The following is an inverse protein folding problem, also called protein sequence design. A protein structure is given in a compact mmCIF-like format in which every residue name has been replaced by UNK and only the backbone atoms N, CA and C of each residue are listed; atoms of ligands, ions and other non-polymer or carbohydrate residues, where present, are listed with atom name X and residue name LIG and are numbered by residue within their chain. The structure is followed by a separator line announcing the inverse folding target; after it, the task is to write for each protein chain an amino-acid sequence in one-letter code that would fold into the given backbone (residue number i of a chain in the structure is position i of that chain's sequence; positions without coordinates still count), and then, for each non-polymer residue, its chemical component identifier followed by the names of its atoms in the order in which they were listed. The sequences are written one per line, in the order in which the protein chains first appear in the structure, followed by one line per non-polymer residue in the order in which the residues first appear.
data_IF_676978006076
#
_entry.id   IF_676978006076
#
_cell.length_a   1.000
_cell.length_b   1.000
_cell.length_c   1.000
_cell.angle_alpha   90.00
_cell.angle_beta   90.00
_cell.angle_gamma   90.00
#
_symmetry.space_group_name_H-M   'P 1'
#
loop_
_entity.id
_entity.type
_entity.pdbx_description
1 polymer ?
#
# COMPACT_ATOMS: atom_id res chain seq x y z
N UNK A 1 -12.16 -13.90 -0.64
CA UNK A 1 -13.25 -13.73 -1.84
C UNK A 1 -12.39 -13.53 -3.10
N UNK A 2 -11.52 -12.47 -2.51
CA UNK A 2 -10.23 -11.97 -3.57
C UNK A 2 -9.81 -12.54 -4.24
N UNK A 3 -9.44 -13.73 -3.81
CA UNK A 3 -8.33 -14.73 -4.43
C UNK A 3 -8.72 -15.53 -4.92
N UNK A 4 -10.55 -16.07 -5.27
CA UNK A 4 -10.95 -16.49 -6.18
C UNK A 4 -11.17 -15.89 -7.37
N UNK A 5 -11.43 -14.72 -7.49
CA UNK A 5 -11.87 -14.14 -8.21
C UNK A 5 -10.40 -13.72 -9.23
N UNK A 6 -9.46 -13.52 -8.13
CA UNK A 6 -7.98 -12.92 -9.32
C UNK A 6 -7.34 -14.65 -9.43
N UNK A 7 -7.86 -15.57 -8.69
CA UNK A 7 -6.93 -16.81 -9.44
C UNK A 7 -8.16 -17.19 -10.29
N UNK A 8 -9.13 -17.22 -10.43
CA UNK A 8 -10.02 -17.33 -11.52
C UNK A 8 -9.85 -16.68 -12.62
N UNK A 9 -10.71 -15.06 -12.70
CA UNK A 9 -10.70 -14.55 -13.70
C UNK A 9 -9.34 -13.51 -14.29
N UNK A 10 -7.78 -13.80 -13.54
CA UNK A 10 -6.69 -13.43 -14.44
C UNK A 10 -6.67 -14.01 -15.99
N UNK A 11 -6.30 -13.18 -17.24
CA UNK A 11 -6.59 -13.55 -18.27
C UNK A 11 -5.08 -14.74 -19.04
N UNK A 12 -4.34 -14.55 -17.98
CA UNK A 12 -3.08 -15.86 -18.02
C UNK A 12 -3.72 -17.49 -17.37
N UNK A 13 -4.99 -17.55 -17.25
CA UNK A 13 -5.60 -18.76 -16.45
C UNK A 13 -5.87 -19.47 -17.35
N UNK A 14 -6.24 -21.09 -17.56
CA UNK A 14 -6.86 -21.72 -18.48
C UNK A 14 -8.14 -21.48 -18.57
N UNK A 15 -9.06 -21.61 -19.94
CA UNK A 15 -10.30 -20.60 -19.93
C UNK A 15 -11.05 -21.65 -19.14
N UNK A 16 -11.11 -22.97 -19.05
CA UNK A 16 -12.04 -23.71 -18.11
C UNK A 16 -12.09 -23.17 -16.49
N UNK A 17 -10.97 -22.91 -16.28
CA UNK A 17 -10.69 -21.88 -14.44
C UNK A 17 -11.03 -20.45 -14.55
N UNK A 18 -10.97 -19.91 -15.81
CA UNK A 18 -11.89 -18.83 -15.69
C UNK A 18 -13.62 -18.63 -16.12
N UNK A 19 -14.01 -19.57 -16.69
CA UNK A 19 -15.32 -20.31 -16.82
C UNK A 19 -15.80 -20.46 -15.60
N UNK A 20 -14.96 -21.44 -14.53
CA UNK A 20 -15.35 -21.41 -13.39
C UNK A 20 -15.89 -20.20 -12.38
N UNK A 21 -14.67 -19.37 -12.60
CA UNK A 21 -14.68 -17.69 -11.98
C UNK A 21 -15.85 -17.44 -11.93
N UNK A 22 -16.25 -17.19 -13.10
CA UNK A 22 -17.50 -16.47 -13.67
C UNK A 22 -18.57 -17.17 -13.24
N UNK A 23 -18.86 -18.22 -13.26
CA UNK A 23 -19.89 -18.61 -12.70
C UNK A 23 -20.01 -18.60 -11.16
N UNK A 24 -19.10 -19.05 -10.65
CA UNK A 24 -19.22 -18.93 -9.21
C UNK A 24 -19.78 -17.61 -8.40
N UNK A 25 -18.95 -16.35 -9.22
CA UNK A 25 -19.08 -14.98 -9.18
C UNK A 25 -20.68 -14.33 -9.42
N UNK A 26 -20.82 -14.92 -10.87
CA UNK A 26 -22.09 -14.79 -11.28
C UNK A 26 -23.83 -15.28 -9.97
N UNK A 27 -23.22 -16.43 -9.80
CA UNK A 27 -24.17 -17.42 -8.17
C UNK A 27 -24.05 -16.15 -6.88
N UNK A 28 -22.74 -15.67 -6.65
CA UNK A 28 -22.66 -14.68 -5.64
C UNK A 28 -23.35 -13.40 -5.41
N UNK A 29 -22.89 -12.98 -6.50
CA UNK A 29 -23.77 -12.04 -7.37
C UNK A 29 -25.28 -12.13 -7.05
N UNK A 30 -26.06 -12.75 -7.83
CA UNK A 30 -27.23 -13.18 -7.69
C UNK A 30 -27.47 -13.74 -6.00
N UNK A 31 -26.92 -13.93 -5.73
CA UNK A 31 -26.81 -14.31 -3.78
C UNK A 31 -26.32 -12.72 -3.43
N UNK A 32 -26.61 -11.80 -3.69
CA UNK A 32 -26.10 -10.12 -3.21
C UNK A 32 -25.21 -10.50 -2.92
N UNK A 33 -24.17 -10.79 -3.14
CA UNK A 33 -22.45 -10.87 -2.34
C UNK A 33 -21.87 -9.27 -3.11
N UNK A 34 -21.79 -8.43 -2.31
CA UNK A 34 -21.62 -6.84 -2.68
C UNK A 34 -20.29 -7.30 -3.60
N UNK A 35 -19.23 -7.94 -2.95
CA UNK A 35 -17.78 -7.63 -4.07
C UNK A 35 -17.99 -9.17 -4.61
N UNK A 36 -18.62 -9.36 -4.87
CA UNK A 36 -18.58 -10.63 -5.96
C UNK A 36 -19.26 -9.25 -7.00
N UNK A 37 -19.81 -8.79 -6.96
CA UNK A 37 -20.89 -8.00 -7.79
C UNK A 37 -20.02 -7.01 -8.67
N UNK A 38 -19.19 -6.15 -7.56
CA UNK A 38 -18.58 -4.98 -7.72
C UNK A 38 -17.54 -5.76 -8.64
N UNK A 39 -17.10 -6.84 -7.96
CA UNK A 39 -15.36 -7.38 -8.96
C UNK A 39 -16.07 -7.83 -10.27
N UNK A 40 -17.03 -8.78 -10.25
CA UNK A 40 -17.11 -8.78 -11.55
C UNK A 40 -18.01 -7.58 -12.66
N UNK A 41 -18.23 -6.66 -12.17
CA UNK A 41 -18.92 -5.74 -13.21
C UNK A 41 -17.55 -4.76 -13.59
N UNK A 42 -16.48 -4.63 -12.69
CA UNK A 42 -15.38 -4.31 -12.58
C UNK A 42 -14.01 -4.70 -13.77
N UNK A 43 -14.51 -5.98 -14.07
CA UNK A 43 -13.66 -7.01 -14.99
C UNK A 43 -14.39 -6.82 -16.43
N UNK A 44 -15.84 -6.34 -16.12
CA UNK A 44 -16.36 -6.67 -17.25
C UNK A 44 -15.94 -4.95 -17.92
N UNK A 45 -16.10 -3.69 -17.42
CA UNK A 45 -15.71 -2.51 -17.79
C UNK A 45 -14.22 -2.68 -18.39
N UNK A 46 -13.30 -3.15 -18.10
CA UNK A 46 -11.87 -3.40 -18.08
C UNK A 46 -12.03 -4.37 -19.36
N UNK A 47 -12.39 -5.25 -19.57
CA UNK A 47 -12.85 -5.68 -20.96
C UNK A 47 -13.28 -5.02 -22.35
N UNK A 48 -14.12 -3.62 -21.62
CA UNK A 48 -14.35 -3.14 -22.72
C UNK A 48 -13.98 -1.57 -23.02
N UNK A 49 -12.87 -1.40 -22.10
CA UNK A 49 -11.55 -0.62 -23.03
C UNK A 49 -11.06 -1.45 -24.45
N UNK A 50 -11.14 -0.59 -24.66
CA UNK A 50 -10.49 -0.60 -26.36
C UNK A 50 -11.96 -1.91 -27.30
N UNK A 51 -12.91 -2.21 -26.81
CA UNK A 51 -14.17 -2.87 -27.24
C UNK A 51 -14.72 -1.72 -28.03
N UNK A 52 -15.12 -1.85 -29.11
CA UNK A 52 -16.21 -0.95 -30.06
C UNK A 52 -17.76 -0.99 -29.36
N UNK A 53 -18.34 0.27 -29.11
CA UNK A 53 -19.54 -0.13 -28.07
C UNK A 53 -20.88 -0.83 -28.45
N UNK A 54 -20.82 -1.56 -29.62
CA UNK A 54 -21.49 -2.57 -29.88
C UNK A 54 -21.75 -3.86 -29.41
N UNK A 55 -19.79 -4.39 -28.53
CA UNK A 55 -19.85 -5.63 -27.88
C UNK A 55 -18.88 -5.22 -26.32
N UNK A 56 -20.00 -4.18 -25.40
CA UNK A 56 -19.55 -4.29 -24.10
C UNK A 56 -20.25 -5.48 -23.51
N UNK A 57 -18.96 -5.63 -22.74
CA UNK A 57 -18.89 -6.78 -21.74
C UNK A 57 -19.88 -6.56 -21.05
N UNK A 58 -20.04 -5.37 -20.80
CA UNK A 58 -20.79 -4.69 -18.76
C UNK A 58 -22.30 -4.73 -19.72
N UNK A 59 -22.67 -4.72 -20.65
CA UNK A 59 -24.14 -4.46 -20.94
C UNK A 59 -24.47 -5.88 -21.56
N UNK A 60 -23.78 -6.89 -21.27
CA UNK A 60 -24.60 -8.52 -21.59
C UNK A 60 -25.63 -8.55 -21.23
N UNK A 61 -26.52 -9.82 -21.21
CA UNK A 61 -27.75 -10.51 -20.64
C UNK A 61 -27.20 -10.81 -19.51
N UNK A 62 -25.84 -11.77 -19.53
CA UNK A 62 -25.64 -12.59 -18.20
C UNK A 62 -25.19 -11.90 -16.99
N UNK A 63 -24.86 -10.52 -16.97
CA UNK A 63 -24.61 -9.67 -16.44
C UNK A 63 -25.62 -8.68 -15.63
N UNK A 64 -26.74 -9.05 -16.17
CA UNK A 64 -28.60 -8.12 -15.81
C UNK A 64 -28.79 -8.49 -14.28
N UNK A 65 -28.41 -9.42 -13.56
CA UNK A 65 -28.60 -9.84 -12.35
C UNK A 65 -27.12 -8.48 -11.59
N UNK A 66 -26.20 -8.62 -11.87
CA UNK A 66 -25.23 -7.93 -11.16
C UNK A 66 -25.54 -6.39 -11.34
N UNK A 67 -26.07 -6.37 -12.58
CA UNK A 67 -26.54 -5.09 -12.43
C UNK A 67 -27.61 -4.40 -11.70
N UNK A 68 -28.39 -5.17 -11.89
CA UNK A 68 -29.55 -4.91 -10.76
C UNK A 68 -29.12 -4.98 -9.50
N UNK A 69 -28.29 -5.87 -8.71
CA UNK A 69 -27.69 -5.81 -7.43
C UNK A 69 -26.94 -4.70 -7.07
N UNK A 70 -26.29 -4.02 -8.27
CA UNK A 70 -25.47 -3.04 -8.31
C UNK A 70 -25.89 -1.02 -8.00
N UNK A 71 -27.37 -1.66 -9.01
CA UNK A 71 -28.86 -0.03 -8.26
C UNK A 71 -28.76 -0.56 -6.95
N UNK A 72 -29.15 -1.33 -6.25
CA UNK A 72 -29.56 -1.76 -5.37
C UNK A 72 -28.51 -1.28 -4.07
N UNK A 73 -26.90 -1.70 -4.50
CA UNK A 73 -26.08 -1.19 -3.74
C UNK A 73 -25.76 0.08 -3.64
N UNK A 74 -26.45 0.64 -4.90
CA UNK A 74 -26.27 2.38 -5.02
C UNK A 74 -27.00 3.17 -4.40
N UNK A 75 -28.24 2.58 -4.07
CA UNK A 75 -29.45 3.50 -3.74
C UNK A 75 -29.48 2.84 -2.00
N UNK A 76 -28.87 1.68 -1.20
CA UNK A 76 -28.43 1.33 0.16
C UNK A 76 -27.34 2.02 0.26
N UNK A 77 -26.43 3.10 -0.29
CA UNK A 77 -25.70 4.35 -0.29
C UNK A 77 -24.10 3.23 0.11
N UNK A 78 -23.71 2.17 -0.58
CA UNK A 78 -22.52 1.42 -0.13
C UNK A 78 -21.53 1.94 -1.27
N UNK A 79 -20.82 2.17 -0.39
CA UNK A 79 -19.59 3.37 -1.21
C UNK A 79 -18.60 2.96 -2.12
N UNK A 80 -18.17 1.84 -2.05
CA UNK A 80 -17.84 1.69 -3.33
C UNK A 80 -18.56 0.94 -4.47
N UNK A 81 -19.71 1.34 -4.71
CA UNK A 81 -20.53 1.13 -5.41
C UNK A 81 -21.30 1.91 -6.57
N UNK A 82 -21.67 3.00 -5.60
CA UNK A 82 -21.56 4.82 -5.50
C UNK A 82 -20.16 4.75 -6.52
N UNK A 83 -18.90 4.73 -6.40
CA UNK A 83 -18.28 5.02 -6.89
C UNK A 83 -17.93 4.46 -8.23
N UNK A 84 -18.10 3.23 -8.03
CA UNK A 84 -18.26 2.34 -9.42
C UNK A 84 -18.98 2.91 -10.54
N UNK A 85 -20.04 3.74 -9.70
CA UNK A 85 -21.37 4.12 -10.61
C UNK A 85 -20.80 5.28 -11.31
N UNK A 86 -20.52 6.41 -10.44
CA UNK A 86 -20.17 7.66 -10.63
C UNK A 86 -18.75 7.85 -11.84
N UNK A 87 -17.65 6.56 -11.74
CA UNK A 87 -16.86 6.44 -12.61
C UNK A 87 -17.55 6.12 -14.06
N UNK A 88 -18.27 5.59 -14.13
CA UNK A 88 -19.31 4.93 -15.46
C UNK A 88 -20.04 6.53 -15.71
N UNK A 89 -20.59 7.40 -14.80
CA UNK A 89 -21.52 8.30 -15.20
C UNK A 89 -20.12 9.45 -15.38
N UNK A 90 -18.95 9.44 -15.23
CA UNK A 90 -17.84 10.36 -16.01
C UNK A 90 -17.17 9.83 -16.81
N UNK A 91 -17.30 8.85 -17.42
CA UNK A 91 -16.97 8.18 -18.57
C UNK A 91 -17.97 8.33 -19.77
N UNK A 92 -19.63 8.62 -18.95
CA UNK A 92 -20.32 9.31 -20.44
C UNK A 92 -20.38 10.37 -20.27
N UNK A 93 -19.63 11.49 -19.95
CA UNK A 93 -19.76 12.85 -19.47
C UNK A 93 -21.13 13.39 -18.94
N UNK A 94 -21.48 12.80 -18.10
CA UNK A 94 -22.01 12.94 -17.07
C UNK A 94 -22.09 13.03 -15.73
N UNK A 95 -20.67 14.27 -15.90
CA UNK A 95 -19.90 14.68 -14.64
C UNK A 95 -19.70 15.07 -13.25
N UNK A 96 -21.54 15.92 -13.66
CA UNK A 96 -22.10 16.74 -12.68
C UNK A 96 -22.95 15.39 -11.37
N UNK A 97 -23.58 14.71 -12.22
CA UNK A 97 -24.07 13.33 -11.35
C UNK A 97 -23.03 12.41 -10.83
N UNK A 98 -22.39 12.48 -11.63
CA UNK A 98 -21.06 11.82 -10.50
C UNK A 98 -20.40 12.48 -9.21
N UNK A 99 -20.24 13.82 -9.21
CA UNK A 99 -19.76 14.62 -8.37
C UNK A 99 -20.72 14.67 -7.42
N UNK A 100 -22.65 14.82 -7.71
CA UNK A 100 -23.24 15.00 -6.94
C UNK A 100 -23.24 13.41 -6.06
N UNK A 101 -23.55 12.49 -6.65
CA UNK A 101 -23.18 10.72 -6.68
C UNK A 101 -22.26 10.64 -5.50
N UNK A 102 -20.59 10.93 -5.69
CA UNK A 102 -19.50 11.04 -4.77
C UNK A 102 -19.54 11.75 -3.40
N UNK A 103 -20.67 13.54 -3.39
CA UNK A 103 -20.61 13.96 -2.36
C UNK A 103 -21.81 13.42 -1.32
N UNK A 104 -23.06 12.93 -2.00
CA UNK A 104 -24.08 11.95 -0.84
C UNK A 104 -22.84 10.82 -0.31
N UNK A 105 -21.95 10.05 -1.07
CA UNK A 105 -21.19 9.29 -0.21
C UNK A 105 -20.17 9.38 0.43
N UNK A 106 -19.71 10.51 0.51
CA UNK A 106 -19.20 11.23 1.39
C UNK A 106 -19.41 11.62 2.72
N UNK A 107 -20.47 12.34 2.25
CA UNK A 107 -21.70 13.16 3.21
C UNK A 107 -22.52 12.04 4.20
N UNK A 108 -22.68 10.72 3.49
CA UNK A 108 -23.94 10.00 4.23
C UNK A 108 -23.28 8.69 5.01
N UNK A 109 -21.90 9.13 5.50
CA UNK A 109 -20.70 8.69 6.56
C UNK A 109 -20.69 6.57 6.29
N UNK A 110 -21.04 6.72 4.72
CA UNK A 110 -21.01 5.02 4.16
C UNK A 110 -19.36 4.72 4.18
N UNK A 111 -18.41 5.18 4.57
CA UNK A 111 -16.90 5.32 5.12
C UNK A 111 -17.01 4.22 6.60
N UNK A 112 -17.69 4.60 7.40
CA UNK A 112 -17.83 3.81 8.26
C UNK A 112 -17.89 2.32 8.00
N UNK A 113 -17.27 2.14 7.31
CA UNK A 113 -17.14 0.29 7.40
C UNK A 113 -16.12 -0.20 8.39
N UNK A 114 -17.25 -1.00 9.93
CA UNK A 114 -16.65 -1.52 10.50
C UNK A 114 -16.37 -0.37 12.12
N UNK A 115 -16.70 -0.62 12.80
CA UNK A 115 -16.47 -0.33 14.47
C UNK A 115 -15.72 -1.37 14.48
N UNK A 116 -14.34 -1.03 13.86
CA UNK A 116 -12.89 -2.44 14.62
C UNK A 116 -12.68 -1.73 16.22
N UNK A 117 -13.29 -2.93 16.92
CA UNK A 117 -12.68 -3.04 18.39
C UNK A 117 -11.35 -2.30 18.90
N UNK A 118 -11.03 -0.73 19.71
CA UNK A 118 -9.91 -0.41 19.41
C UNK A 118 -9.12 -0.82 20.52
N UNK A 119 -8.42 -2.32 21.21
CA UNK A 119 -8.01 -3.08 21.61
C UNK A 119 -6.30 -2.83 21.06
N UNK A 120 -4.86 -2.65 21.68
CA UNK A 120 -3.42 -2.12 21.65
C UNK A 120 -3.27 -3.28 20.02
N UNK A 121 -3.82 -4.66 20.68
CA UNK A 121 -3.74 -5.94 19.94
C UNK A 121 -4.15 -6.32 18.50
N UNK A 122 -5.57 -5.37 18.15
CA UNK A 122 -5.91 -4.93 17.30
C UNK A 122 -4.95 -3.61 16.87
N UNK A 123 -5.07 -3.07 16.74
CA UNK A 123 -3.65 -1.99 16.45
C UNK A 123 -2.74 -2.31 15.38
N UNK A 124 -1.65 -3.35 16.25
CA UNK A 124 -0.68 -4.03 15.60
C UNK A 124 -1.16 -5.16 14.31
N UNK A 125 -2.64 -5.51 14.91
CA UNK A 125 -2.94 -6.45 13.59
C UNK A 125 -3.42 -5.63 12.25
N UNK A 126 -4.15 -4.49 13.08
CA UNK A 126 -4.53 -3.82 12.28
C UNK A 126 -2.92 -2.92 11.25
N UNK A 127 -1.93 -2.56 11.90
CA UNK A 127 -0.78 -2.04 10.96
C UNK A 127 -0.27 -3.01 10.26
N UNK A 128 -0.37 -4.50 10.52
CA UNK A 128 0.22 -5.80 9.66
C UNK A 128 -0.85 -5.84 8.66
N UNK A 129 -2.46 -5.55 9.14
CA UNK A 129 -3.33 -6.27 8.05
C UNK A 129 -3.51 -4.75 7.24
N UNK A 130 -3.49 -3.58 7.65
CA UNK A 130 -3.50 -2.53 6.19
C UNK A 130 -2.36 -2.60 5.58
N UNK A 131 -0.98 -3.18 5.93
CA UNK A 131 -0.28 -3.16 5.15
C UNK A 131 -0.69 -4.66 4.25
N UNK A 132 -1.18 -5.17 4.59
CA UNK A 132 -1.63 -6.72 4.06
C UNK A 132 -3.01 -6.44 3.24
N UNK A 133 -3.95 -5.70 3.67
CA UNK A 133 -5.72 -5.43 3.11
C UNK A 133 -5.78 -4.63 1.95
N UNK A 134 -4.27 -4.15 1.78
CA UNK A 134 -4.54 -3.14 0.70
C UNK A 134 -3.82 -3.57 -0.65
N UNK A 135 -4.53 -4.51 -0.94
CA UNK A 135 -4.17 -4.81 -2.60
C UNK A 135 -5.29 -4.49 -3.48
N UNK A 136 -6.44 -4.21 -3.35
CA UNK A 136 -7.64 -4.05 -4.07
C UNK A 136 -8.50 -2.63 -3.83
N UNK A 137 -8.16 -2.58 -2.27
CA UNK A 137 -9.20 -1.46 -1.82
C UNK A 137 -8.20 -0.34 -1.58
N UNK A 138 -6.82 -0.32 -1.55
CA UNK A 138 -5.61 0.50 -1.97
C UNK A 138 -5.91 0.93 -3.89
N UNK A 139 -6.11 -0.64 -4.45
CA UNK A 139 -6.16 0.15 -5.85
C UNK A 139 -7.98 0.23 -6.11
N UNK A 140 -8.57 0.29 -5.35
CA UNK A 140 -9.38 1.27 -5.03
C UNK A 140 -9.19 2.77 -5.22
N UNK A 141 -10.35 3.74 -6.36
CA UNK A 141 -10.66 4.89 -5.50
C UNK A 141 -11.51 5.35 -4.54
N UNK A 142 -11.37 5.52 -3.52
CA UNK A 142 -12.21 6.28 -2.43
C UNK A 142 -13.12 7.08 -2.97
N UNK A 143 -14.26 7.12 -2.41
CA UNK A 143 -15.41 7.84 -2.77
C UNK A 143 -15.01 9.85 -2.92
N UNK A 144 -14.18 9.76 -1.91
CA UNK A 144 -13.32 11.28 -1.53
C UNK A 144 -12.44 11.46 -2.65
N UNK A 145 -11.36 10.23 -3.19
CA UNK A 145 -10.36 10.61 -3.72
C UNK A 145 -10.26 10.48 -5.25
N UNK A 146 -11.60 9.90 -5.79
CA UNK A 146 -12.62 10.33 -6.87
C UNK A 146 -13.08 11.08 -7.09
N UNK A 147 -14.05 12.06 -5.75
CA UNK A 147 -14.69 13.08 -5.98
C UNK A 147 -13.48 14.35 -6.21
N UNK A 148 -12.62 14.29 -5.48
CA UNK A 148 -11.06 15.47 -5.61
C UNK A 148 -10.29 15.24 -6.82
N UNK A 149 -10.76 14.38 -7.49
CA UNK A 149 -9.94 13.76 -8.62
C UNK A 149 -11.25 14.77 -10.04
N UNK A 150 -12.59 14.87 -9.53
CA UNK A 150 -13.44 15.45 -10.49
C UNK A 150 -13.13 16.88 -10.31
N UNK A 151 -13.47 17.23 -9.10
CA UNK A 151 -13.26 18.56 -8.81
C UNK A 151 -11.72 18.75 -9.04
N UNK A 152 -10.84 18.30 -9.40
CA UNK A 152 -9.42 18.58 -10.22
C UNK A 152 -9.66 19.24 -11.84
N UNK A 153 -10.56 18.11 -12.16
CA UNK A 153 -10.54 17.92 -13.96
C UNK A 153 -11.64 19.34 -13.91
N UNK A 154 -12.41 19.83 -13.26
CA UNK A 154 -13.50 20.95 -13.35
C UNK A 154 -12.96 22.14 -12.38
N UNK A 155 -11.60 22.61 -12.84
CA UNK A 155 -10.80 23.35 -12.26
C UNK A 155 -11.29 23.96 -10.97
N UNK A 156 -11.88 23.43 -10.17
CA UNK A 156 -12.13 23.18 -8.65
C UNK A 156 -11.34 23.12 -7.94
N UNK A 157 -10.10 23.15 -7.48
CA UNK A 157 -9.07 23.24 -6.15
C UNK A 157 -9.74 22.71 -4.80
N UNK A 158 -10.69 23.96 -4.71
CA UNK A 158 -11.09 24.08 -3.18
C UNK A 158 -12.14 22.94 -3.11
N UNK A 159 -12.85 22.65 -3.94
CA UNK A 159 -13.74 21.35 -3.76
C UNK A 159 -12.61 19.97 -3.38
N UNK A 160 -11.84 19.90 -4.05
CA UNK A 160 -10.75 18.88 -4.29
C UNK A 160 -9.98 18.65 -3.17
N UNK A 161 -9.96 19.74 -2.60
CA UNK A 161 -8.96 20.02 -0.75
C UNK A 161 -10.04 19.39 0.29
N UNK A 162 -11.41 20.14 -0.06
CA UNK A 162 -12.35 19.61 0.62
C UNK A 162 -12.65 18.15 0.82
N UNK A 163 -12.77 17.12 -0.44
CA UNK A 163 -12.80 16.62 -0.54
C UNK A 163 -11.76 15.36 0.28
N UNK A 164 -10.50 15.64 -0.26
CA UNK A 164 -9.62 14.92 -0.09
C UNK A 164 -9.46 15.14 1.83
N UNK A 165 -9.32 16.51 2.48
CA UNK A 165 -9.93 16.79 3.62
C UNK A 165 -10.58 15.57 4.70
N UNK A 166 -11.65 15.52 3.87
CA UNK A 166 -12.89 14.95 4.45
C UNK A 166 -11.92 13.14 4.45
N UNK A 167 -11.82 12.68 3.70
CA UNK A 167 -11.19 11.38 3.40
C UNK A 167 -10.17 10.98 4.59
N UNK A 168 -9.36 12.23 4.80
CA UNK A 168 -7.72 12.27 5.56
C UNK A 168 -7.91 12.35 7.31
N UNK A 169 -9.71 12.95 7.55
CA UNK A 169 -9.88 12.84 8.72
C UNK A 169 -10.93 12.21 9.14
N UNK A 170 -11.77 12.12 8.67
CA UNK A 170 -12.44 11.06 8.79
C UNK A 170 -12.21 9.58 8.53
N UNK A 171 -11.67 9.07 7.35
CA UNK A 171 -11.05 7.71 7.85
C UNK A 171 -9.96 7.61 7.44
N UNK A 172 -8.49 8.51 8.26
CA UNK A 172 -7.41 8.25 8.23
C UNK A 172 -6.93 7.52 6.68
N UNK A 173 -7.61 8.13 5.72
CA UNK A 173 -7.26 7.05 3.93
C UNK A 173 -5.81 7.92 3.77
N UNK A 174 -4.61 7.12 3.52
CA UNK A 174 -3.55 7.36 3.31
C UNK A 174 -3.79 7.92 1.86
N UNK A 175 -3.84 7.70 1.03
CA UNK A 175 -4.47 8.26 -0.35
C UNK A 175 -4.91 9.89 -0.55
N UNK A 176 -5.88 10.09 0.93
CA UNK A 176 -6.28 11.37 1.16
C UNK A 176 -5.24 12.20 1.72
N UNK A 177 -4.75 12.06 2.29
CA UNK A 177 -3.23 12.33 2.49
C UNK A 177 -2.30 12.60 1.45
N UNK A 178 -1.93 11.99 1.01
CA UNK A 178 -1.29 11.82 -0.35
C UNK A 178 -2.04 13.14 -1.37
N UNK A 179 -3.21 13.48 -1.36
CA UNK A 179 -3.97 14.35 -2.10
C UNK A 179 -3.85 15.79 -1.43
N UNK A 180 -3.88 15.79 -0.21
CA UNK A 180 -3.82 17.25 0.74
C UNK A 180 -2.02 17.73 0.03
N UNK A 181 -1.15 16.44 -0.08
CA UNK A 181 0.52 17.17 0.32
C UNK A 181 0.16 17.71 -1.27
N UNK A 182 -0.34 17.58 -2.31
CA UNK A 182 -0.47 18.21 -3.60
C UNK A 182 -1.03 19.70 -3.86
N UNK A 183 -0.98 20.01 -2.46
CA UNK A 183 -2.08 21.47 -2.26
C UNK A 183 -1.28 21.94 -1.30
N UNK A 184 -0.21 22.03 -0.80
CA UNK A 184 0.96 22.74 -0.47
C UNK A 184 2.08 22.74 -0.46
N UNK A 185 3.30 23.72 -0.72
CA UNK A 185 4.33 23.54 -0.82
C UNK A 185 5.25 22.42 -0.37
N UNK A 186 5.95 21.69 -1.34
CA UNK A 186 6.65 20.54 -1.38
C UNK A 186 7.72 20.84 -0.17
N UNK A 187 7.89 19.98 0.80
CA UNK A 187 8.70 19.88 2.06
C UNK A 187 8.65 21.39 3.17
N UNK A 188 6.98 21.69 3.04
CA UNK A 188 6.83 22.30 3.83
C UNK A 188 6.27 21.69 5.09
N UNK A 189 6.37 22.36 6.15
CA UNK A 189 6.05 21.84 8.06
C UNK A 189 4.32 20.49 7.45
N UNK A 190 3.60 21.83 6.95
CA UNK A 190 2.13 21.15 6.62
C UNK A 190 2.27 19.73 5.67
N UNK A 191 3.27 19.93 4.85
CA UNK A 191 3.76 18.74 3.65
C UNK A 191 4.05 17.64 4.42
N UNK A 192 5.28 18.04 5.42
CA UNK A 192 5.55 16.64 6.05
C UNK A 192 4.98 15.99 7.60
N UNK A 193 3.44 17.01 8.35
CA UNK A 193 2.89 16.34 8.47
C UNK A 193 1.84 15.31 7.91
N UNK A 194 1.44 15.87 6.71
CA UNK A 194 0.52 14.89 5.79
C UNK A 194 1.41 13.66 5.65
N UNK A 195 2.21 13.95 4.79
CA UNK A 195 3.14 12.67 4.65
C UNK A 195 3.86 11.53 5.37
N UNK A 196 4.21 12.15 6.77
CA UNK A 196 4.11 11.24 8.03
C UNK A 196 2.83 10.53 8.07
N UNK A 197 1.56 11.50 8.49
CA UNK A 197 0.54 10.44 8.61
C UNK A 197 0.21 9.45 7.52
N UNK A 198 0.03 9.91 6.38
CA UNK A 198 0.11 8.99 5.26
C UNK A 198 0.90 7.67 5.00
N UNK A 199 2.05 7.63 5.32
CA UNK A 199 3.03 6.85 5.72
C UNK A 199 2.56 5.87 6.59
N UNK A 200 2.39 6.19 7.57
CA UNK A 200 1.79 5.86 9.29
C UNK A 200 0.55 5.01 8.75
N UNK A 201 -0.27 5.71 7.81
CA UNK A 201 -1.56 4.90 7.14
C UNK A 201 -1.22 3.99 5.97
N UNK A 202 -0.40 3.76 5.87
CA UNK A 202 0.38 2.81 5.20
C UNK A 202 0.84 3.07 3.65
N UNK A 203 1.23 4.36 3.24
CA UNK A 203 1.39 4.96 1.97
C UNK A 203 2.81 4.56 1.59
N UNK A 204 3.07 3.64 1.01
CA UNK A 204 4.47 2.77 0.37
C UNK A 204 4.98 4.44 -0.62
N UNK A 205 4.15 5.34 -0.71
CA UNK A 205 4.37 5.96 -2.28
C UNK A 205 4.68 7.47 -0.99
N UNK A 206 4.28 7.59 -0.07
CA UNK A 206 4.36 8.77 1.39
C UNK A 206 6.16 8.05 1.54
N UNK A 207 5.50 7.40 1.98
CA UNK A 207 7.27 6.25 3.12
C UNK A 207 8.10 6.76 2.21
N UNK A 208 8.02 6.73 0.40
CA UNK A 208 9.22 6.52 -0.67
C UNK A 208 9.51 8.75 -0.36
N UNK A 209 8.47 9.52 -0.41
CA UNK A 209 8.37 10.46 -0.26
C UNK A 209 9.53 11.21 1.00
N UNK A 210 9.02 10.46 2.38
CA UNK A 210 9.88 10.87 2.85
C UNK A 210 11.40 10.39 3.13
N UNK A 211 10.96 9.31 2.34
CA UNK A 211 13.15 9.17 2.27
C UNK A 211 13.63 10.15 1.47
N UNK A 212 12.70 10.50 0.70
CA UNK A 212 13.77 11.30 -0.26
C UNK A 212 13.52 13.10 0.53
N UNK A 213 12.75 13.35 1.35
CA UNK A 213 12.78 14.51 1.89
C UNK A 213 14.36 14.23 2.90
N UNK A 214 14.22 13.42 3.33
CA UNK A 214 15.31 13.58 4.48
C UNK A 214 16.79 13.15 3.77
N UNK A 215 16.75 12.50 2.48
CA UNK A 215 18.11 12.92 1.64
C UNK A 215 18.44 13.79 0.86
N UNK A 216 17.45 14.88 0.56
CA UNK A 216 17.73 16.10 -0.38
C UNK A 216 18.43 16.89 0.38
N UNK A 217 19.47 17.55 -0.32
CA UNK A 217 20.42 18.75 0.28
C UNK A 217 19.27 20.04 1.33
N UNK A 218 19.94 20.45 1.95
CA UNK A 218 19.06 21.35 3.01
C UNK A 218 18.86 22.69 2.52
N UNK A 219 19.25 23.15 1.67
CA UNK A 219 19.07 24.31 0.33
C UNK A 219 17.67 24.12 -0.12
N UNK A 220 17.49 22.97 -0.58
CA UNK A 220 16.39 22.24 -1.16
C UNK A 220 15.07 22.03 -0.22
N UNK A 221 14.99 22.04 1.17
CA UNK A 221 13.74 22.25 2.00
C UNK A 221 13.78 23.97 2.40
N UNK A 222 12.14 24.22 2.33
CA UNK A 222 11.90 25.36 2.28
C UNK A 222 12.57 26.22 3.77
N UNK A 223 13.04 27.55 3.75
CA UNK A 223 13.73 28.13 4.96
C UNK A 223 12.49 28.36 6.00
N UNK A 224 11.11 27.56 6.13
CA UNK A 224 10.05 27.44 6.94
C UNK A 224 10.67 27.10 8.06
N UNK A 225 11.00 27.89 9.72
CA UNK A 225 11.31 28.23 10.50
C UNK A 225 11.37 27.05 11.42
N UNK A 226 10.97 26.05 11.25
CA UNK A 226 11.41 24.84 11.56
C UNK A 226 11.94 23.49 10.99
N UNK A 227 11.14 23.57 9.91
CA UNK A 227 11.61 22.23 8.86
C UNK A 227 13.16 22.12 8.61
N UNK A 228 13.66 23.39 8.22
CA UNK A 228 15.04 23.00 7.66
C UNK A 228 15.96 23.07 9.14
N UNK A 229 15.54 23.69 10.15
CA UNK A 229 16.04 23.77 10.94
C UNK A 229 16.07 22.48 11.63
N UNK A 230 14.87 21.58 12.35
CA UNK A 230 15.12 20.17 12.61
C UNK A 230 16.05 19.21 11.70
N UNK A 231 15.75 18.96 10.11
CA UNK A 231 16.53 18.78 9.17
C UNK A 231 18.39 18.84 9.61
N UNK A 232 18.51 19.92 9.75
CA UNK A 232 20.10 20.36 10.23
C UNK A 232 20.65 19.78 11.52
N UNK A 233 19.68 19.88 12.64
CA UNK A 233 19.70 19.64 14.01
C UNK A 233 20.29 17.77 14.15
N UNK A 234 19.25 17.20 13.02
CA UNK A 234 18.98 15.88 12.76
C UNK A 234 20.46 15.56 12.04
N UNK A 235 21.26 16.47 10.96
CA UNK A 235 22.50 16.39 10.17
C UNK A 235 23.61 15.97 11.07
N UNK A 236 23.39 17.83 11.91
CA UNK A 236 24.69 17.48 12.56
C UNK A 236 24.61 17.07 13.84
N UNK A 237 23.59 16.21 14.27
CA UNK A 237 23.57 15.36 15.67
C UNK A 237 24.62 14.20 15.48
N UNK A 238 24.81 13.72 17.06
CA UNK A 238 26.18 12.64 17.34
C UNK A 238 24.70 11.98 18.74
N UNK A 239 24.73 10.87 18.51
CA UNK A 239 25.68 9.84 17.75
C UNK A 239 25.72 9.19 16.32
N UNK A 240 26.11 9.39 15.79
CA UNK A 240 25.97 8.31 14.72
C UNK A 240 25.53 7.14 14.71
N UNK A 241 24.35 6.81 14.02
CA UNK A 241 23.31 5.55 13.92
C UNK A 241 24.17 4.38 12.92
N UNK A 242 24.05 3.28 13.83
CA UNK A 242 24.91 2.44 13.00
C UNK A 242 23.70 1.66 12.08
N UNK A 243 23.91 1.52 10.35
CA UNK A 243 22.64 1.42 10.09
C UNK A 243 23.19 -0.34 9.50
N UNK A 244 22.51 -1.48 9.69
CA UNK A 244 23.19 -2.92 8.97
C UNK A 244 22.54 -3.37 7.57
N UNK A 245 23.34 -3.72 6.86
CA UNK A 245 22.52 -4.17 5.42
C UNK A 245 23.23 -5.35 4.84
N UNK A 246 22.73 -5.55 3.56
CA UNK A 246 23.54 -6.82 2.82
C UNK A 246 23.10 -6.53 1.38
N UNK A 247 23.73 -6.89 0.60
CA UNK A 247 23.26 -7.38 -0.72
C UNK A 247 22.57 -9.13 -0.90
N UNK A 248 21.49 -8.54 -1.64
CA UNK A 248 20.69 -9.81 -2.09
C UNK A 248 21.95 -11.21 -2.99
N UNK A 249 21.81 -12.19 -2.61
CA UNK A 249 22.78 -13.31 -3.83
C UNK A 249 22.19 -13.22 -4.75
N UNK A 250 22.66 -14.50 -5.82
CA UNK A 250 22.00 -14.66 -6.70
C UNK A 250 20.73 -15.83 -6.78
N UNK A 251 20.64 -16.13 -5.74
CA UNK A 251 19.32 -16.74 -5.74
C UNK A 251 18.45 -15.98 -5.03
N UNK A 252 18.62 -15.02 -4.25
CA UNK A 252 17.44 -14.30 -3.88
C UNK A 252 16.93 -13.23 -5.26
N UNK A 253 18.21 -12.78 -5.93
CA UNK A 253 17.96 -12.41 -6.97
C UNK A 253 17.08 -12.95 -7.98
N UNK A 254 17.18 -14.42 -8.24
CA UNK A 254 16.00 -15.02 -9.17
C UNK A 254 14.84 -15.28 -8.42
N UNK A 255 14.68 -15.17 -7.24
CA UNK A 255 13.34 -15.68 -6.87
C UNK A 255 12.64 -14.06 -7.14
N UNK A 256 13.61 -12.79 -7.02
CA UNK A 256 12.98 -11.35 -7.84
C UNK A 256 12.69 -11.19 -9.00
N UNK A 257 13.60 -12.41 -10.11
CA UNK A 257 13.52 -11.88 -11.57
C UNK A 257 14.41 -11.23 -11.63
N UNK A 258 15.45 -10.91 -11.17
CA UNK A 258 16.64 -10.41 -11.18
C UNK A 258 17.53 -11.03 -12.17
N UNK A 259 18.58 -9.79 -12.47
CA UNK A 259 19.58 -10.31 -13.03
C UNK A 259 20.44 -11.12 -11.90
N UNK A 260 21.83 -11.90 -12.06
CA UNK A 260 22.72 -11.63 -11.45
C UNK A 260 23.63 -10.98 -10.91
N UNK A 261 24.32 -10.39 -9.96
CA UNK A 261 25.09 -9.57 -10.06
C UNK A 261 24.22 -8.07 -9.67
N UNK A 262 23.21 -7.71 -10.02
CA UNK A 262 22.10 -6.74 -9.48
C UNK A 262 22.45 -6.28 -7.76
N UNK A 263 23.16 -5.38 -7.50
CA UNK A 263 22.92 -4.82 -6.51
C UNK A 263 21.62 -4.71 -5.66
N UNK A 264 20.94 -5.24 -4.89
CA UNK A 264 19.64 -5.09 -4.15
C UNK A 264 20.25 -4.80 -3.22
N UNK A 265 19.92 -3.73 -1.70
CA UNK A 265 20.43 -3.27 -1.00
C UNK A 265 19.03 -4.06 -0.01
N UNK A 266 19.20 -5.00 1.19
CA UNK A 266 18.73 -5.27 2.15
C UNK A 266 18.68 -5.01 3.51
N UNK A 267 17.99 -4.37 4.29
CA UNK A 267 18.09 -3.98 5.55
C UNK A 267 18.32 -5.55 6.62
N UNK A 268 19.28 -5.37 7.10
CA UNK A 268 19.32 -6.49 7.81
C UNK A 268 18.20 -6.88 9.25
N UNK A 269 17.48 -5.95 9.70
CA UNK A 269 16.56 -6.36 11.09
C UNK A 269 15.70 -6.94 10.49
N UNK A 270 15.31 -6.83 9.20
CA UNK A 270 14.11 -8.04 8.34
C UNK A 270 14.74 -9.68 8.30
N UNK A 271 15.87 -9.76 7.94
CA UNK A 271 16.31 -11.38 7.40
C UNK A 271 15.57 -12.01 8.23
N UNK A 272 15.55 -13.20 7.94
CA UNK A 272 15.81 -14.50 8.93
C UNK A 272 16.90 -14.61 9.68
N UNK A 273 17.47 -14.60 10.72
CA UNK A 273 18.48 -14.69 11.72
C UNK A 273 19.37 -15.71 11.35
N UNK A 274 20.77 -15.20 10.51
CA UNK A 274 22.15 -15.84 10.32
C UNK A 274 22.94 -15.04 11.47
N UNK A 275 24.06 -16.46 12.04
CA UNK A 275 24.34 -15.91 12.44
C UNK A 275 26.41 -15.00 12.27
N UNK A 276 25.70 -14.26 12.79
CA UNK A 276 26.77 -12.68 12.28
C UNK A 276 28.32 -12.59 12.75
N UNK A 277 28.81 -13.58 13.01
CA UNK A 277 30.03 -14.03 12.80
C UNK A 277 30.41 -14.77 11.81
N UNK A 278 29.19 -15.63 11.19
CA UNK A 278 29.78 -16.20 9.92
C UNK A 278 28.76 -15.71 9.06
N UNK A 279 28.16 -14.59 8.95
CA UNK A 279 27.36 -14.22 7.78
C UNK A 279 28.53 -12.72 7.24
N UNK A 280 29.31 -13.50 5.89
CA UNK A 280 30.08 -12.82 5.82
C UNK A 280 29.80 -11.38 4.70
N UNK A 281 28.31 -12.02 4.25
CA UNK A 281 27.30 -10.66 3.40
C UNK A 281 26.80 -9.48 4.46
N UNK A 282 26.87 -9.42 5.62
CA UNK A 282 26.70 -8.11 6.34
C UNK A 282 27.31 -7.34 6.66
N UNK A 283 26.97 -5.76 6.21
CA UNK A 283 27.76 -4.93 6.20
C UNK A 283 26.77 -3.85 6.97
N UNK A 284 27.89 -2.43 7.19
CA UNK A 284 27.27 -1.91 8.57
C UNK A 284 28.07 -0.85 7.98
N UNK A 285 27.72 0.40 8.11
CA UNK A 285 27.44 1.74 7.96
C UNK A 285 26.83 2.87 9.06
N UNK A 286 27.87 3.95 9.20
CA UNK A 286 27.72 4.67 10.38
C UNK A 286 26.99 5.79 9.56
N UNK A 287 25.95 6.24 9.79
CA UNK A 287 24.67 7.57 9.29
C UNK A 287 24.37 8.66 10.32
N UNK A 288 24.79 9.55 9.66
CA UNK A 288 23.89 10.94 10.70
C UNK A 288 22.45 10.19 10.93
N UNK A 289 21.70 11.08 11.96
CA UNK A 289 20.43 10.77 12.32
C UNK A 289 19.26 10.92 11.23
N UNK A 290 19.52 12.44 10.58
CA UNK A 290 18.79 12.12 9.13
C UNK A 290 18.85 11.61 7.95
N UNK A 291 19.96 10.93 8.00
CA UNK A 291 20.34 9.88 6.81
C UNK A 291 19.78 8.32 7.11
N UNK A 292 19.73 8.47 8.34
CA UNK A 292 19.02 7.17 9.07
C UNK A 292 17.71 6.75 8.75
N UNK A 293 17.24 7.87 9.08
CA UNK A 293 15.72 7.89 8.85
C UNK A 293 15.48 8.09 7.25
N UNK A 294 16.08 8.74 6.51
CA UNK A 294 16.00 8.06 4.92
C UNK A 294 16.10 6.89 4.70
N UNK A 295 17.15 6.13 5.06
CA UNK A 295 17.27 4.88 5.15
C UNK A 295 16.24 4.13 5.45
N UNK A 296 15.40 4.51 6.33
CA UNK A 296 14.20 3.56 7.28
C UNK A 296 13.17 3.54 6.41
N UNK A 297 12.49 4.96 5.72
CA UNK A 297 12.07 5.23 4.80
C UNK A 297 11.57 4.86 3.69
N UNK A 298 12.97 4.76 2.82
CA UNK A 298 13.20 4.26 1.45
C UNK A 298 12.77 2.63 1.63
N UNK A 299 13.93 1.89 2.78
CA UNK A 299 13.42 0.39 3.13
C UNK A 299 11.97 -0.14 3.31
N UNK A 300 10.84 0.54 4.21
CA UNK A 300 9.85 0.75 4.17
C UNK A 300 9.15 0.69 3.18
N UNK A 301 9.27 1.87 2.17
CA UNK A 301 9.16 1.70 1.12
C UNK A 301 8.93 0.86 -0.28
N UNK A 302 10.04 0.23 -0.23
CA UNK A 302 10.53 -0.95 -1.12
C UNK A 302 9.86 -2.59 -0.91
N UNK A 303 9.58 -2.28 0.55
CA UNK A 303 9.16 -3.46 0.84
C UNK A 303 7.90 -3.80 0.84
N UNK A 304 7.01 -2.78 1.09
CA UNK A 304 5.52 -2.02 0.96
C UNK A 304 4.95 -2.30 -0.39
N UNK A 305 6.10 -1.83 -1.37
CA UNK A 305 6.13 -1.91 -2.89
C UNK A 305 5.75 -3.40 -3.73
N UNK A 306 6.15 -4.15 -2.92
CA UNK A 306 5.91 -5.95 -3.11
C UNK A 306 5.06 -6.35 -2.63
N UNK A 307 4.62 -5.76 -2.40
CA UNK A 307 3.10 -5.94 -1.83
C UNK A 307 1.60 -5.39 -2.86
N UNK A 308 2.31 -4.25 -2.98
CA UNK A 308 0.78 -3.31 -3.63
C UNK A 308 1.11 -3.71 -5.25
N UNK A 309 2.52 -2.83 -5.29
CA UNK A 309 2.74 -2.41 -7.39
C UNK A 309 2.88 -3.67 -8.02
N UNK A 310 2.65 -3.79 -9.18
CA UNK A 310 2.96 -4.40 -9.92
C UNK A 310 4.29 -4.29 -10.81
N UNK A 311 4.66 -3.55 -10.91
CA UNK A 311 5.79 -2.86 -11.30
C UNK A 311 6.89 -1.97 -10.35
N UNK A 312 8.29 -3.08 -10.12
CA UNK A 312 9.47 -2.34 -9.17
C UNK A 312 9.72 -1.61 -9.55
N UNK A 313 9.87 0.02 -8.16
CA UNK A 313 10.69 1.20 -8.04
C UNK A 313 11.72 1.07 -7.90
N UNK A 314 12.36 0.53 -8.96
CA UNK A 314 14.36 0.38 -8.65
C UNK A 314 15.08 1.95 -8.18
N UNK A 315 14.52 2.98 -7.93
CA UNK A 315 14.28 4.33 -7.95
C UNK A 315 14.96 4.47 -6.45
N UNK A 316 14.13 2.91 -5.76
CA UNK A 316 14.07 3.38 -4.32
C UNK A 316 15.38 2.77 -3.66
N UNK A 317 15.61 1.36 -4.31
CA UNK A 317 16.95 0.93 -4.23
C UNK A 317 18.47 1.34 -4.95
N UNK A 318 18.05 2.53 -5.79
CA UNK A 318 18.89 3.14 -5.80
C UNK A 318 19.41 4.46 -5.04
N UNK A 319 18.71 5.04 -4.55
CA UNK A 319 18.77 5.84 -3.50
C UNK A 319 19.53 5.05 -2.18
N UNK A 320 18.73 4.17 -1.74
CA UNK A 320 19.53 3.18 -0.90
C UNK A 320 21.07 3.16 -0.53
N UNK A 321 21.26 2.46 -1.91
CA UNK A 321 22.97 2.51 -2.31
C UNK A 321 23.37 3.87 -2.61
N UNK A 322 23.22 4.52 -3.39
CA UNK A 322 24.01 6.41 -3.39
C UNK A 322 23.68 6.75 -2.09
N UNK A 323 22.84 6.51 -0.85
CA UNK A 323 23.40 6.88 0.61
C UNK A 323 24.71 6.19 1.57
N UNK A 324 24.25 4.61 0.88
CA UNK A 324 26.09 4.42 1.73
C UNK A 324 26.40 4.14 1.06
N UNK A 325 26.88 4.26 0.04
CA UNK A 325 28.04 5.13 -0.67
C UNK A 325 28.77 6.34 -0.70
N UNK A 326 28.06 7.05 -0.44
CA UNK A 326 28.08 8.23 -0.01
C UNK A 326 28.97 8.57 1.54
N UNK A 327 28.13 7.58 2.49
CA UNK A 327 28.42 7.90 3.76
C UNK A 327 29.92 6.82 3.68
N UNK A 328 29.85 5.95 2.96
CA UNK A 328 31.24 5.06 2.98
C UNK A 328 32.73 6.00 2.24
N UNK A 329 32.02 6.76 1.40
CA UNK A 329 33.32 7.71 0.73
C UNK A 329 33.74 9.02 1.84
N UNK A 330 33.05 9.41 2.81
CA UNK A 330 33.44 9.70 3.77
C UNK A 330 34.00 9.49 4.76
N UNK A 331 34.18 8.13 5.23
CA UNK A 331 35.09 7.63 6.02
C UNK A 331 36.19 6.92 5.22
N UNK A 332 36.94 7.86 4.78
CA UNK A 332 37.88 6.94 3.55
C UNK A 332 39.41 7.15 4.43
N UNK A 333 39.57 7.92 5.67
CA UNK A 333 40.73 7.80 6.69
C UNK A 333 40.44 6.45 7.34
N UNK A 334 39.66 5.56 7.09
CA UNK A 334 39.46 3.85 7.72
C UNK A 334 39.38 2.78 6.63
N UNK A 335 40.85 1.89 6.40
CA UNK A 335 41.00 1.54 5.42
C UNK A 335 40.08 -0.26 5.32
N UNK A 336 39.20 -0.21 6.32
CA UNK A 336 38.26 -1.49 6.30
C UNK A 336 37.57 -0.78 7.28
N UNK A 337 36.18 -1.00 7.11
CA UNK A 337 34.96 -0.93 8.27
C UNK A 337 35.42 -1.77 9.68
N UNK A 338 35.90 -1.34 10.32
CA UNK A 338 35.91 -1.88 11.54
C UNK A 338 34.59 -2.62 12.23
N UNK A 339 34.43 -3.95 11.80
CA UNK A 339 33.64 -4.94 12.01
C UNK A 339 33.87 -5.33 13.45
N UNK A 340 34.13 -4.04 14.25
CA UNK A 340 33.87 -4.90 15.97
C UNK A 340 33.00 -5.88 16.19
N UNK A 341 33.93 -6.97 16.79
CA UNK A 341 33.16 -8.18 17.00
C UNK A 341 31.73 -7.62 18.17
N UNK A 342 32.46 -6.57 18.93
CA UNK A 342 31.54 -5.85 19.89
C UNK A 342 30.09 -5.13 19.51
N UNK A 343 30.03 -4.44 18.33
CA UNK A 343 28.84 -3.92 17.63
C UNK A 343 28.05 -4.62 16.81
N UNK A 344 28.58 -6.00 16.43
CA UNK A 344 27.65 -6.83 15.91
C UNK A 344 26.98 -7.76 17.11
N UNK A 345 27.70 -8.01 18.04
CA UNK A 345 27.46 -8.78 19.16
C UNK A 345 26.37 -7.99 19.95
N UNK A 346 26.53 -6.49 19.71
CA UNK A 346 25.14 -5.27 20.38
C UNK A 346 23.99 -5.34 19.65
N UNK A 347 24.32 -5.29 18.21
CA UNK A 347 23.02 -5.66 17.07
C UNK A 347 22.52 -6.69 17.13
N UNK A 348 23.22 -8.25 18.03
CA UNK A 348 22.68 -9.04 17.89
C UNK A 348 21.85 -9.20 19.33
N UNK A 349 22.25 -8.55 20.40
CA UNK A 349 21.50 -8.30 21.43
C UNK A 349 20.36 -7.77 21.51
N UNK A 350 20.16 -6.75 20.86
CA UNK A 350 18.93 -5.84 20.52
C UNK A 350 18.00 -7.06 19.50
N UNK A 351 18.38 -7.23 18.50
CA UNK A 351 17.45 -8.74 17.97
C UNK A 351 16.81 -9.57 18.62
N UNK A 352 17.53 -10.49 19.73
CA UNK A 352 17.69 -10.66 20.44
C UNK A 352 16.07 -10.93 21.69
N UNK A 353 16.49 -9.62 22.41
CA UNK A 353 16.09 -9.07 23.25
C UNK A 353 14.41 -8.93 22.67
N UNK A 354 13.88 -8.78 21.64
CA UNK A 354 12.52 -8.73 20.80
C UNK A 354 12.34 -10.11 20.27
N UNK A 355 12.82 -11.14 20.34
CA UNK A 355 11.94 -13.03 19.52
C UNK A 355 11.03 -13.60 20.52
N UNK A 356 10.66 -13.11 21.68
CA UNK A 356 9.68 -13.26 22.60
C UNK A 356 8.32 -13.09 21.23
N UNK A 357 8.37 -11.74 20.81
CA UNK A 357 7.01 -11.43 20.03
C UNK A 357 6.79 -11.90 18.54
N UNK A 358 8.28 -12.38 17.69
CA UNK A 358 8.35 -12.37 16.40
C UNK A 358 8.05 -13.36 16.34
N UNK A 359 8.24 -15.41 16.74
CA UNK A 359 7.35 -16.27 16.56
C UNK A 359 6.02 -16.67 16.35
N UNK A 360 5.63 -15.52 16.95
CA UNK A 360 4.07 -15.18 16.96
C UNK A 360 3.50 -14.24 15.35
N UNK A 361 3.76 -13.92 14.81
CA UNK A 361 3.79 -13.11 13.55
C UNK A 361 3.98 -14.09 12.09
N UNK A 362 4.73 -15.17 12.18
CA UNK A 362 4.75 -15.63 11.29
C UNK A 362 3.69 -16.78 11.01
N UNK A 363 3.13 -17.56 12.60
CA UNK A 363 2.18 -18.47 12.83
C UNK A 363 0.53 -17.94 12.65
N UNK A 364 -0.08 -16.72 12.55
CA UNK A 364 -1.19 -16.44 12.28
C UNK A 364 -1.76 -16.21 11.02
N UNK A 365 -0.91 -15.85 10.20
CA UNK A 365 -1.00 -15.76 8.67
C UNK A 365 -1.95 -17.60 8.16
N UNK A 366 -2.10 -18.24 9.54
CA UNK A 366 -2.19 -19.93 9.31
C UNK A 366 -3.87 -20.35 8.66
N UNK A 367 -4.27 -20.22 7.80
CA UNK A 367 -5.30 -21.13 7.23
C UNK A 367 -6.87 -21.31 7.76
N UNK A 368 -7.11 -20.89 8.52
CA UNK A 368 -7.98 -21.09 10.05
C UNK A 368 -9.31 -20.07 9.49
N UNK A 369 -9.08 -19.09 9.02
CA UNK A 369 -10.75 -17.79 8.16
C UNK A 369 -10.83 -18.90 7.32
N UNK A 370 -9.82 -18.92 6.56
CA UNK A 370 -10.17 -19.78 4.75
C UNK A 370 -11.15 -20.94 4.92
N UNK A 371 -10.88 -21.49 6.09
CA UNK A 371 -11.36 -22.79 6.52
C UNK A 371 -12.62 -22.70 7.13
N UNK A 372 -13.41 -21.53 7.97
CA UNK A 372 -14.55 -21.12 8.66
C UNK A 372 -15.25 -20.83 7.24
N UNK A 373 -14.45 -19.36 6.91
CA UNK A 373 -15.16 -19.34 5.44
C UNK A 373 -15.87 -20.10 4.62
N UNK A 374 -14.93 -21.20 4.61
CA UNK A 374 -15.63 -22.56 3.43
C UNK A 374 -16.18 -23.61 4.19
N UNK A 375 -16.23 -23.74 5.70
CA UNK A 375 -17.37 -24.36 6.43
C UNK A 375 -18.84 -23.53 6.03
N UNK A 376 -18.79 -22.71 6.44
CA UNK A 376 -20.26 -21.54 6.17
C UNK A 376 -21.14 -21.59 5.18
N UNK A 377 -20.19 -21.45 3.95
CA UNK A 377 -20.39 -21.71 2.58
C UNK A 377 -21.05 -23.26 2.06
N UNK A 378 -20.17 -24.25 2.72
CA UNK A 378 -20.66 -25.47 2.68
C UNK A 378 -22.29 -25.98 3.45
N UNK A 379 -22.16 -25.53 4.16
CA UNK A 379 -23.46 -25.73 5.41
C UNK A 379 -24.49 -25.04 4.53
N UNK A 380 -24.56 -23.82 4.28
CA UNK A 380 -25.66 -22.97 3.94
C UNK A 380 -25.82 -23.63 2.46
N UNK A 381 -24.94 -24.01 1.68
CA UNK A 381 -25.27 -24.26 0.09
C UNK A 381 -25.27 -25.60 0.12
N UNK A 382 -25.22 -27.09 1.15
CA UNK A 382 -25.60 -28.30 1.23
C UNK A 382 -26.15 -29.07 2.45
N UNK A 383 -25.82 -28.46 3.74
CA UNK A 383 -26.70 -28.66 4.71
C UNK A 383 -27.77 -29.27 5.06
N UNK A 384 -28.56 -28.50 4.08
CA UNK A 384 -29.96 -29.26 3.80
C UNK A 384 -30.62 -29.72 3.32
N UNK A 385 -30.21 -31.28 3.52
CA UNK A 385 -30.63 -32.65 3.21
C UNK A 385 -30.40 -33.08 5.00
N UNK A 386 -31.72 -33.30 5.37
CA UNK A 386 -31.28 -34.44 6.97
C UNK A 386 -33.56 -34.14 7.00
#
# INVERSE_FOLDING_TARGET
MFYVARACLYSRNAPTVQKLGKVVLLTMSANEVPEATLHLLRLAVRQDEGLSRARRAYDSTELSFARRHLRKLVAEKHPHAMVFQAKRLAAEGRRKEAIEMLTDAVSSGAAELQEVEEDAESMHKQYSGIVLQDNEASKGESPWTFLAQLHRTEGNPKGAEEAFRAGAMIDDDPKAYEGLCGTVPRFSKQWHEWMTKAAASGSWTAMNWLGRFYSVPLDQIPEEANVREEARLLEESEPKVDWWYYYLDDKELGALGEQPGTKIVGADFWRSYRDPRTDSKLHMVQLNPRTALAMEWYELAWRSQFIFSDKRDVTINLAIQELIENAGSQDSSRSEPKRSLSSTMRHHRQHFANKGTFIWELAMIDFSEIKDGLRKVWAKTFGKKG
#
